data_IF_395625881400
#
_entry.id   IF_395625881400
#
_cell.length_a   1.000
_cell.length_b   1.000
_cell.length_c   1.000
_cell.angle_alpha   90.00
_cell.angle_beta   90.00
_cell.angle_gamma   90.00
#
_symmetry.space_group_name_H-M   'P 1'
#
loop_
_entity.id
_entity.type
_entity.pdbx_description
1 polymer ?
#
# COMPACT_ATOMS: atom_id res chain seq x y z
N UNK A 1 -0.87 -17.52 -5.02
CA UNK A 1 0.34 -17.05 -6.29
C UNK A 1 1.27 -16.12 -4.73
N UNK A 2 2.87 -16.72 -5.22
CA UNK A 2 3.63 -16.41 -4.68
C UNK A 2 4.21 -15.06 -5.05
N UNK A 3 4.50 -13.88 -3.91
CA UNK A 3 4.54 -12.56 -3.93
C UNK A 3 6.40 -12.65 -3.45
N UNK A 4 6.48 -11.22 -3.81
CA UNK A 4 8.48 -11.21 -3.40
C UNK A 4 8.21 -9.26 -3.55
N UNK A 5 8.90 -9.15 -1.60
CA UNK A 5 8.97 -8.17 -1.82
C UNK A 5 10.48 -8.01 -2.78
N UNK A 6 10.74 -6.69 -3.42
CA UNK A 6 11.73 -6.41 -4.32
C UNK A 6 12.48 -5.00 -3.89
N UNK A 7 13.75 -4.98 -4.93
CA UNK A 7 13.75 -3.88 -4.62
C UNK A 7 14.17 -3.70 -5.77
N UNK A 8 14.59 -2.33 -6.80
CA UNK A 8 14.71 -2.14 -8.18
C UNK A 8 16.01 -1.89 -7.68
N UNK A 9 16.69 -2.79 -8.53
CA UNK A 9 18.25 -2.12 -9.41
C UNK A 9 18.78 -2.24 -10.65
N UNK A 10 19.13 -0.97 -11.31
CA UNK A 10 19.09 -0.61 -12.87
C UNK A 10 17.86 -0.84 -13.06
N UNK A 11 17.57 -1.90 -14.11
CA UNK A 11 16.41 -2.33 -15.10
C UNK A 11 16.11 -3.38 -14.72
N UNK A 12 16.15 -4.24 -13.64
CA UNK A 12 15.70 -5.51 -12.65
C UNK A 12 15.23 -5.48 -11.54
N UNK A 13 14.24 -6.13 -11.03
CA UNK A 13 13.91 -5.93 -9.51
C UNK A 13 14.00 -7.35 -9.33
N UNK A 14 14.89 -7.15 -8.26
CA UNK A 14 15.95 -8.31 -6.74
C UNK A 14 14.47 -8.68 -6.01
N UNK A 15 14.53 -9.75 -5.63
CA UNK A 15 13.74 -10.47 -4.88
C UNK A 15 14.53 -10.36 -3.52
N UNK A 16 13.85 -8.88 -2.32
CA UNK A 16 14.38 -9.42 -0.98
C UNK A 16 14.28 -10.30 -0.07
N UNK A 17 14.77 -11.75 0.74
CA UNK A 17 14.17 -12.11 1.61
C UNK A 17 13.88 -11.83 2.93
N UNK A 18 12.79 -11.40 3.02
CA UNK A 18 12.42 -11.11 4.49
C UNK A 18 12.34 -12.30 5.53
N UNK A 19 12.68 -13.29 5.39
CA UNK A 19 12.54 -14.40 6.30
C UNK A 19 13.52 -14.28 7.69
N UNK A 20 14.32 -13.81 8.07
CA UNK A 20 15.10 -13.64 9.20
C UNK A 20 14.86 -12.31 9.55
N UNK A 21 14.03 -11.31 9.23
CA UNK A 21 13.11 -10.26 10.27
C UNK A 21 12.58 -10.82 11.38
N UNK A 22 12.94 -10.40 12.50
CA UNK A 22 12.08 -10.43 13.56
C UNK A 22 10.85 -10.61 13.91
N UNK A 23 10.33 -9.30 12.84
CA UNK A 23 8.64 -9.10 13.04
C UNK A 23 8.15 -10.10 11.71
N UNK A 24 8.82 -10.70 11.32
CA UNK A 24 8.88 -12.11 9.93
C UNK A 24 7.70 -13.25 10.57
N UNK A 25 6.41 -13.70 9.86
CA UNK A 25 6.08 -15.20 10.35
C UNK A 25 6.14 -15.85 8.99
N UNK A 26 5.84 -16.80 8.75
CA UNK A 26 6.03 -18.00 7.22
C UNK A 26 4.88 -18.84 7.77
N UNK A 27 3.67 -18.50 7.27
CA UNK A 27 2.78 -18.93 7.08
C UNK A 27 2.62 -20.24 5.87
N UNK A 28 3.01 -19.77 4.71
CA UNK A 28 2.80 -19.99 3.20
C UNK A 28 4.37 -21.81 3.20
N UNK A 29 3.66 -22.11 2.79
CA UNK A 29 4.68 -23.28 1.98
C UNK A 29 5.18 -22.56 0.79
N UNK A 30 5.38 -21.53 0.05
CA UNK A 30 6.47 -21.12 -0.82
C UNK A 30 8.11 -21.18 -0.28
N UNK A 31 8.46 -21.35 -1.15
CA UNK A 31 9.71 -21.46 -1.44
C UNK A 31 11.07 -20.57 -1.71
N UNK A 32 12.10 -20.04 -1.74
CA UNK A 32 13.09 -19.31 -2.36
C UNK A 32 12.73 -17.97 -2.11
N UNK A 33 12.14 -17.70 -1.19
CA UNK A 33 11.85 -16.11 -0.60
C UNK A 33 10.74 -15.80 -1.15
N UNK A 34 9.55 -16.51 -1.79
CA UNK A 34 8.08 -16.32 -2.04
C UNK A 34 7.36 -16.57 -0.94
N UNK A 35 6.17 -15.67 -1.04
CA UNK A 35 5.70 -15.75 0.85
C UNK A 35 4.18 -15.17 0.25
N UNK A 36 3.29 -15.36 1.00
CA UNK A 36 1.81 -14.74 0.85
C UNK A 36 2.07 -13.70 0.70
N UNK A 37 0.95 -12.62 0.25
CA UNK A 37 0.77 -11.13 0.40
C UNK A 37 0.45 -10.85 1.42
N UNK A 38 -0.35 -11.57 2.71
CA UNK A 38 -0.05 -10.99 3.82
C UNK A 38 0.49 -11.14 4.70
N UNK A 39 1.50 -12.49 4.26
CA UNK A 39 3.11 -12.30 5.34
C UNK A 39 3.35 -10.86 5.12
N UNK A 40 3.91 -10.54 3.59
CA UNK A 40 4.63 -9.21 3.51
C UNK A 40 4.12 -8.52 4.40
N UNK A 41 2.20 -7.94 3.99
CA UNK A 41 1.40 -7.08 4.44
C UNK A 41 2.06 -7.12 6.29
N UNK A 42 1.72 -7.98 6.95
CA UNK A 42 2.07 -8.48 8.00
C UNK A 42 3.83 -7.50 8.53
N UNK A 43 4.50 -7.79 8.06
CA UNK A 43 5.73 -7.80 8.08
C UNK A 43 5.18 -6.17 8.23
N UNK A 44 5.52 -5.59 6.83
CA UNK A 44 5.71 -4.20 6.56
C UNK A 44 4.78 -3.20 7.83
N UNK A 45 3.94 -3.63 7.84
CA UNK A 45 2.95 -2.41 8.65
C UNK A 45 3.47 -2.81 10.68
N UNK A 46 4.53 -3.71 10.60
CA UNK A 46 5.09 -3.06 11.68
C UNK A 46 6.17 -2.38 11.99
N UNK A 47 6.44 -1.43 10.81
CA UNK A 47 7.36 -0.56 10.98
C UNK A 47 6.29 1.23 10.55
N UNK A 48 6.67 1.90 11.06
CA UNK A 48 6.40 3.30 11.10
C UNK A 48 6.22 3.49 9.86
N UNK A 49 7.15 3.36 8.75
CA UNK A 49 7.22 4.28 7.55
C UNK A 49 8.40 3.15 7.09
N UNK A 50 8.31 3.57 5.47
CA UNK A 50 9.80 3.14 4.56
C UNK A 50 11.40 2.88 5.54
N UNK A 51 11.13 4.37 6.22
CA UNK A 51 12.61 4.78 6.50
C UNK A 51 13.23 3.58 7.45
N UNK A 52 12.26 3.04 8.45
CA UNK A 52 12.74 2.05 9.28
C UNK A 52 12.57 0.84 8.99
N UNK A 53 12.18 0.25 8.05
CA UNK A 53 11.67 -1.10 7.66
C UNK A 53 12.89 -1.12 6.54
N UNK A 54 13.45 0.13 5.72
CA UNK A 54 14.87 -0.06 5.47
C UNK A 54 16.08 -0.19 5.95
N UNK A 55 15.60 0.78 7.50
CA UNK A 55 16.71 0.51 8.44
C UNK A 55 16.96 -1.11 8.75
N UNK A 56 16.05 -1.87 8.79
CA UNK A 56 15.94 -2.90 9.31
C UNK A 56 16.56 -3.78 8.53
N UNK A 57 16.16 -3.65 6.97
CA UNK A 57 16.47 -4.57 6.07
C UNK A 57 18.34 -4.24 5.77
N UNK A 58 18.83 -3.30 6.08
CA UNK A 58 20.30 -2.95 5.57
C UNK A 58 21.31 -3.54 6.68
N UNK A 59 20.42 -3.09 8.36
CA UNK A 59 21.15 -3.82 9.60
C UNK A 59 20.91 -5.25 9.24
N UNK A 60 20.01 -6.03 8.84
CA UNK A 60 19.94 -7.17 8.34
C UNK A 60 21.03 -7.82 7.45
N UNK A 61 21.70 -7.00 6.80
CA UNK A 61 22.51 -7.29 5.60
C UNK A 61 21.67 -8.15 4.25
N UNK A 62 20.33 -7.07 4.29
CA UNK A 62 19.44 -7.67 3.21
C UNK A 62 19.68 -6.56 2.17
N UNK A 63 20.11 -5.54 1.86
CA UNK A 63 20.04 -4.33 1.09
C UNK A 63 21.49 -3.67 1.01
N UNK A 64 21.78 -3.18 0.16
CA UNK A 64 23.58 -2.34 0.60
C UNK A 64 23.25 -1.10 1.18
N UNK A 65 24.07 0.17 1.20
CA UNK A 65 23.80 1.26 1.70
C UNK A 65 23.34 1.75 0.33
N UNK A 66 23.57 1.55 -0.56
CA UNK A 66 23.57 2.36 -2.13
C UNK A 66 22.00 2.19 -2.46
N UNK A 67 20.92 0.67 -1.66
CA UNK A 67 20.01 0.63 -2.01
C UNK A 67 18.95 1.48 -1.09
N UNK A 68 19.40 2.09 -0.46
CA UNK A 68 18.55 2.73 1.09
C UNK A 68 17.55 4.22 -0.29
N UNK A 69 17.74 4.68 -1.07
CA UNK A 69 17.23 5.43 -1.80
C UNK A 69 16.33 4.63 -2.84
N UNK A 70 16.69 3.62 -3.13
CA UNK A 70 15.26 3.05 -4.40
C UNK A 70 14.26 2.35 -3.70
N UNK A 71 13.65 2.06 -4.93
CA UNK A 71 11.98 1.72 -4.73
C UNK A 71 12.11 0.56 -4.06
N UNK A 72 11.42 -0.16 -3.51
CA UNK A 72 10.73 -0.96 -3.05
C UNK A 72 9.54 -1.42 -3.35
N UNK A 73 9.27 -2.76 -4.26
CA UNK A 73 7.71 -2.90 -4.48
C UNK A 73 7.44 -4.65 -4.47
N UNK A 74 6.42 -4.51 -4.54
CA UNK A 74 6.04 -6.15 -4.05
C UNK A 74 5.18 -6.69 -5.48
N UNK A 75 5.59 -8.01 -5.99
CA UNK A 75 5.79 -8.16 -6.90
C UNK A 75 5.18 -9.90 -7.07
N UNK A 76 4.44 -10.47 -7.57
CA UNK A 76 4.44 -12.00 -8.07
C UNK A 76 4.91 -11.83 -9.62
N UNK A 77 5.12 -13.27 -9.15
CA UNK A 77 5.78 -13.81 -10.41
C UNK A 77 4.44 -14.61 -11.45
N UNK A 78 4.31 -13.89 -12.89
CA UNK A 78 3.77 -14.66 -13.43
C UNK A 78 4.91 -14.60 -15.02
N UNK A 79 4.42 -16.23 -15.56
CA UNK A 79 5.52 -17.04 -16.48
C UNK A 79 6.73 -16.51 -16.10
N UNK A 80 7.36 -16.02 -17.23
CA UNK A 80 8.67 -15.37 -17.00
C UNK A 80 9.25 -14.04 -16.26
N UNK A 81 7.99 -13.51 -16.09
CA UNK A 81 8.23 -11.98 -15.42
C UNK A 81 7.78 -11.72 -13.48
N UNK A 82 7.71 -10.43 -13.13
CA UNK A 82 7.41 -10.12 -12.17
C UNK A 82 6.67 -9.27 -12.55
N UNK A 83 5.04 -9.46 -12.11
CA UNK A 83 4.22 -8.30 -12.28
C UNK A 83 3.99 -7.28 -11.00
N UNK A 84 3.93 -6.13 -11.14
CA UNK A 84 3.86 -5.34 -9.83
C UNK A 84 2.21 -5.68 -9.11
N UNK A 85 2.34 -5.85 -7.83
CA UNK A 85 1.07 -5.64 -6.74
C UNK A 85 0.61 -4.10 -6.90
N UNK A 86 -0.33 -3.79 -7.17
CA UNK A 86 -0.75 -2.03 -7.10
C UNK A 86 -0.70 -1.60 -5.93
N UNK A 87 -0.80 -0.40 -5.75
CA UNK A 87 -1.35 0.47 -4.60
C UNK A 87 0.33 0.49 -3.51
N UNK A 88 1.00 -0.35 -3.41
CA UNK A 88 2.38 -0.09 -2.95
C UNK A 88 2.55 -1.25 -1.65
N UNK A 89 3.38 -0.90 -0.98
CA UNK A 89 3.75 -1.58 0.46
C UNK A 89 2.93 -0.58 1.67
N UNK A 90 1.87 -1.59 2.14
CA UNK A 90 1.34 -1.13 3.52
C UNK A 90 2.69 -0.54 4.86
N UNK A 91 2.36 0.12 5.56
CA UNK A 91 2.99 0.58 6.93
C UNK A 91 2.31 0.53 7.85
N UNK A 92 2.64 1.03 9.03
CA UNK A 92 1.94 1.24 10.32
C UNK A 92 0.87 1.81 10.25
N UNK A 93 0.71 2.99 9.35
CA UNK A 93 -0.72 3.74 9.17
C UNK A 93 -1.33 3.29 8.90
N UNK A 94 -1.64 2.32 7.60
CA UNK A 94 -2.41 1.65 6.61
C UNK A 94 -2.93 0.71 7.63
N UNK A 95 -3.05 0.16 8.74
CA UNK A 95 -3.47 -0.50 9.94
C UNK A 95 -5.06 -0.70 10.11
N UNK A 96 -4.96 0.53 10.01
CA UNK A 96 -6.69 0.89 9.81
C UNK A 96 -7.71 0.09 9.10
N UNK A 97 -6.77 0.57 7.20
CA UNK A 97 -7.25 -0.18 6.08
C UNK A 97 -7.39 -1.48 6.01
N UNK A 98 -6.37 -2.52 6.77
CA UNK A 98 -6.42 -3.81 6.59
C UNK A 98 -7.18 -4.57 7.94
N UNK A 99 -8.13 -3.93 8.27
CA UNK A 99 -9.77 -4.82 8.89
C UNK A 99 -10.66 -4.80 7.91
N UNK A 100 -11.18 -5.82 7.85
CA UNK A 100 -12.54 -6.19 7.28
C UNK A 100 -13.40 -5.68 7.18
N UNK A 101 -13.70 -5.30 8.40
CA UNK A 101 -15.25 -4.85 8.77
C UNK A 101 -14.97 -2.57 8.78
N UNK A 102 -13.79 -2.80 9.59
CA UNK A 102 -13.31 -1.12 9.19
C UNK A 102 -13.35 -0.50 7.68
N UNK A 103 -12.30 -1.59 6.64
CA UNK A 103 -12.69 -1.06 5.55
C UNK A 103 -13.81 -0.77 4.81
N UNK A 104 -14.65 -1.62 5.27
CA UNK A 104 -15.96 -1.74 4.70
C UNK A 104 -16.42 -0.24 5.09
N UNK A 105 -16.54 0.09 6.77
CA UNK A 105 -16.90 1.27 7.36
C UNK A 105 -16.22 2.56 6.53
N UNK A 106 -15.14 2.46 6.17
CA UNK A 106 -14.19 3.56 5.29
C UNK A 106 -14.53 3.81 4.11
N UNK A 107 -14.70 2.63 3.39
CA UNK A 107 -15.42 2.80 1.89
C UNK A 107 -16.51 3.51 2.42
N UNK A 108 -17.86 2.98 3.04
CA UNK A 108 -19.06 3.60 3.01
C UNK A 108 -19.17 4.88 3.62
N UNK A 109 -18.40 5.61 4.42
CA UNK A 109 -18.01 6.59 4.71
C UNK A 109 -17.76 7.84 3.90
N UNK A 110 -17.41 6.92 2.61
CA UNK A 110 -17.27 7.93 1.11
C UNK A 110 -17.87 8.11 0.30
N UNK A 111 -19.07 7.95 0.93
CA UNK A 111 -20.66 8.18 0.04
C UNK A 111 -21.13 9.28 -0.66
N UNK A 112 -20.30 10.73 -0.03
CA UNK A 112 -20.44 12.02 -0.44
C UNK A 112 -18.85 12.64 -0.88
N UNK A 113 -18.01 12.28 -1.18
CA UNK A 113 -16.90 12.11 -1.98
C UNK A 113 -16.91 12.02 -3.21
N UNK A 114 -17.13 12.71 -4.08
CA UNK A 114 -17.58 12.29 -5.52
C UNK A 114 -16.54 12.25 -6.25
N UNK A 115 -15.60 12.99 -5.96
CA UNK A 115 -13.72 12.87 -6.37
C UNK A 115 -13.43 11.32 -6.06
N UNK A 116 -13.76 10.89 -4.95
CA UNK A 116 -13.34 9.36 -4.34
C UNK A 116 -14.33 8.53 -5.22
N UNK A 117 -15.31 8.68 -5.41
CA UNK A 117 -16.34 7.91 -6.18
C UNK A 117 -15.92 7.81 -7.78
N UNK A 118 -15.95 9.24 -8.31
CA UNK A 118 -15.14 8.55 -9.77
C UNK A 118 -13.91 8.47 -9.91
N UNK A 119 -13.12 8.39 -9.35
CA UNK A 119 -11.51 7.78 -8.67
C UNK A 119 -12.37 6.20 -8.70
N UNK A 120 -12.90 5.87 -8.12
CA UNK A 120 -12.91 4.56 -7.76
C UNK A 120 -13.67 3.98 -8.99
N UNK A 121 -14.72 4.66 -9.52
CA UNK A 121 -15.00 3.77 -10.78
C UNK A 121 -14.12 4.05 -12.41
N UNK A 122 -13.83 4.87 -12.32
CA UNK A 122 -12.53 4.50 -13.12
C UNK A 122 -11.38 3.75 -13.20
N UNK A 123 -10.97 3.56 -11.35
CA UNK A 123 -10.10 2.57 -11.15
C UNK A 123 -10.60 1.13 -11.45
N UNK A 124 -12.09 0.76 -11.32
CA UNK A 124 -12.85 -0.50 -11.18
C UNK A 124 -13.44 -0.52 -12.72
N UNK A 125 -13.28 0.33 -13.37
CA UNK A 125 -14.06 0.34 -14.83
C UNK A 125 -14.15 -0.96 -15.33
N UNK A 126 -13.02 -1.33 -15.81
CA UNK A 126 -12.76 -2.83 -16.67
C UNK A 126 -12.96 -3.99 -15.65
N UNK A 127 -13.51 -4.00 -14.22
CA UNK A 127 -13.15 -5.25 -13.06
C UNK A 127 -14.70 -6.32 -13.53
N UNK A 128 -13.98 -7.32 -13.81
CA UNK A 128 -14.57 -8.19 -14.76
C UNK A 128 -15.62 -8.48 -13.20
N UNK A 129 -15.14 -8.50 -12.09
CA UNK A 129 -16.25 -9.04 -10.92
C UNK A 129 -17.15 -8.12 -10.68
N UNK A 130 -16.46 -6.70 -10.42
CA UNK A 130 -17.37 -5.22 -9.98
C UNK A 130 -18.28 -4.31 -11.53
N UNK A 131 -17.92 -4.84 -12.53
CA UNK A 131 -18.10 -3.89 -13.07
C UNK A 131 -20.00 -3.53 -13.50
N UNK A 132 -20.97 -4.08 -12.54
CA UNK A 132 -22.43 -4.11 -12.64
C UNK A 132 -22.27 -3.28 -11.67
N UNK A 133 -21.61 -3.23 -10.33
CA UNK A 133 -21.65 -2.29 -9.19
C UNK A 133 -21.42 -1.43 -9.59
N UNK A 134 -19.95 -1.10 -9.96
CA UNK A 134 -19.18 0.27 -10.66
C UNK A 134 -20.49 1.31 -11.60
N UNK A 135 -20.99 0.81 -12.69
CA UNK A 135 -21.95 0.73 -13.24
C UNK A 135 -23.62 1.97 -12.60
N UNK A 136 -23.87 0.82 -11.91
CA UNK A 136 -24.56 1.41 -10.75
C UNK A 136 -24.29 2.39 -9.66
N UNK A 137 -22.90 2.49 -9.01
CA UNK A 137 -22.17 3.40 -8.31
C UNK A 137 -22.60 4.91 -9.08
N UNK A 138 -22.08 4.35 -10.43
CA UNK A 138 -22.23 5.84 -11.41
C UNK A 138 -23.43 6.48 -11.53
N UNK A 139 -24.62 5.33 -12.06
CA UNK A 139 -26.17 5.79 -11.81
C UNK A 139 -26.38 6.52 -10.25
N UNK A 140 -25.83 5.97 -9.41
CA UNK A 140 -26.56 6.68 -7.97
C UNK A 140 -25.75 7.87 -7.90
N UNK A 141 -24.80 8.25 -8.34
CA UNK A 141 -24.14 9.98 -8.52
C UNK A 141 -25.06 10.13 -9.50
N UNK A 142 -24.94 10.10 -10.45
CA UNK A 142 -26.06 11.20 -11.59
C UNK A 142 -27.41 11.64 -11.06
N UNK A 143 -28.01 10.51 -10.71
CA UNK A 143 -29.59 10.42 -10.11
C UNK A 143 -29.97 10.95 -8.73
N UNK A 144 -28.55 11.36 -7.75
CA UNK A 144 -28.66 11.90 -6.69
C UNK A 144 -29.23 10.62 -5.56
N UNK A 145 -29.43 9.19 -5.70
CA UNK A 145 -29.91 8.33 -5.12
C UNK A 145 -29.00 7.59 -3.84
N UNK A 146 -28.61 8.34 -3.06
CA UNK A 146 -27.81 8.32 -1.90
C UNK A 146 -27.90 6.93 -0.87
N UNK A 147 -29.59 6.22 -0.86
CA UNK A 147 -29.69 5.17 -0.24
C UNK A 147 -28.81 3.92 -0.87
N UNK A 148 -29.23 3.77 -2.04
CA UNK A 148 -29.16 2.79 -3.12
C UNK A 148 -27.28 2.80 -3.35
N UNK A 149 -27.03 3.96 -3.00
CA UNK A 149 -25.72 4.42 -3.32
C UNK A 149 -24.72 3.44 -2.37
N UNK A 150 -25.36 3.90 -1.20
CA UNK A 150 -24.59 3.33 0.34
C UNK A 150 -24.98 1.72 -0.13
N UNK A 151 -25.87 1.34 -0.63
CA UNK A 151 -26.07 -0.28 -0.69
C UNK A 151 -25.18 -1.05 -2.00
N UNK A 152 -24.88 -0.38 -2.46
CA UNK A 152 -24.60 -0.48 -4.17
C UNK A 152 -22.45 -0.69 -4.05
N UNK A 153 -22.22 0.92 -2.80
CA UNK A 153 -20.76 0.69 -2.14
C UNK A 153 -20.73 -1.24 -1.08
N UNK A 154 -21.66 -1.34 -0.32
CA UNK A 154 -22.23 -2.47 0.03
C UNK A 154 -21.82 -3.85 -0.51
N UNK A 155 -22.28 -3.97 -1.68
CA UNK A 155 -22.65 -5.20 -2.51
C UNK A 155 -21.21 -4.79 -3.26
N UNK A 156 -21.06 -4.00 -3.64
CA UNK A 156 -19.02 -3.49 -4.49
C UNK A 156 -18.22 -3.94 -3.51
N UNK A 157 -17.88 -4.00 -2.17
CA UNK A 157 -16.88 -4.46 -0.89
C UNK A 157 -16.91 -5.52 -0.94
N UNK A 158 -17.91 -6.20 -0.85
CA UNK A 158 -18.24 -7.98 -0.57
C UNK A 158 -17.69 -8.49 -2.34
N UNK A 159 -18.27 -8.12 -3.17
CA UNK A 159 -17.81 -8.99 -4.69
C UNK A 159 -16.26 -8.91 -4.82
N UNK A 160 -15.86 -7.54 -4.05
CA UNK A 160 -14.23 -7.43 -4.73
C UNK A 160 -13.31 -8.35 -3.55
N UNK A 161 -13.43 -8.12 -2.25
CA UNK A 161 -12.78 -8.77 -0.97
C UNK A 161 -13.12 -10.29 -0.71
N UNK A 162 -13.83 -11.00 -1.14
CA UNK A 162 -14.59 -12.21 -0.73
C UNK A 162 -14.41 -13.34 -2.44
N UNK A 163 -13.93 -14.61 -2.30
CA UNK A 163 -14.34 -15.45 -3.68
C UNK A 163 -14.73 -16.72 -2.85
N UNK A 164 -15.58 -17.04 -3.53
CA UNK A 164 -16.25 -18.36 -3.15
C UNK A 164 -15.21 -19.75 -3.71
N UNK A 165 -15.44 -20.50 -2.80
CA UNK A 165 -13.75 -21.89 -3.08
C UNK A 165 -14.84 -23.33 -2.94
N UNK A 166 -15.22 -22.87 -4.40
CA UNK A 166 -16.26 -24.08 -4.68
C UNK A 166 -15.89 -25.46 -4.57
N UNK A 167 -14.68 -26.19 -4.10
CA UNK A 167 -14.60 -27.19 -3.50
C UNK A 167 -14.53 -27.61 -1.71
N UNK A 168 -14.49 -26.18 -1.13
CA UNK A 168 -15.06 -26.14 0.11
C UNK A 168 -16.93 -26.01 0.35
N UNK A 169 -16.54 -25.06 -0.17
CA UNK A 169 -18.42 -24.37 -0.65
C UNK A 169 -18.23 -23.22 0.27
N UNK A 170 -16.92 -22.85 1.04
CA UNK A 170 -16.89 -21.54 1.85
C UNK A 170 -16.39 -20.82 0.99
N UNK A 171 -17.02 -19.22 1.74
CA UNK A 171 -16.27 -18.12 1.27
C UNK A 171 -15.34 -17.31 2.07
N UNK A 172 -14.70 -16.99 1.23
CA UNK A 172 -12.76 -16.87 1.39
C UNK A 172 -12.52 -15.38 1.41
N UNK A 173 -11.73 -14.77 1.88
CA UNK A 173 -11.05 -13.61 1.75
C UNK A 173 -10.34 -13.42 0.19
N UNK A 174 -10.67 -12.79 -0.54
CA UNK A 174 -9.59 -12.45 -1.71
C UNK A 174 -8.48 -11.63 -1.01
N UNK A 175 -7.45 -11.45 -0.62
CA UNK A 175 -6.66 -11.26 -0.10
C UNK A 175 -6.07 -10.02 -1.10
N UNK A 176 -5.63 -10.53 -2.10
CA UNK A 176 -5.04 -9.45 -3.26
C UNK A 176 -6.15 -8.20 -3.55
N UNK A 177 -7.19 -8.65 -3.57
CA UNK A 177 -8.23 -7.05 -3.79
C UNK A 177 -8.59 -6.26 -2.86
N UNK A 178 -8.91 -7.20 -1.34
CA UNK A 178 -8.33 -6.95 0.07
C UNK A 178 -7.38 -5.85 0.06
N UNK A 179 -6.48 -6.17 -0.22
CA UNK A 179 -4.88 -5.35 0.05
C UNK A 179 -5.20 -4.01 -1.37
N UNK A 180 -5.62 -4.06 -2.97
CA UNK A 180 -5.63 -3.16 -3.16
C UNK A 180 -6.42 -2.57 -3.34
N UNK A 181 -7.58 -2.72 -2.47
CA UNK A 181 -8.48 -1.85 -2.52
C UNK A 181 -8.14 -1.28 -0.85
N UNK A 182 -7.89 -1.88 0.24
CA UNK A 182 -7.33 -0.73 1.41
C UNK A 182 -6.34 0.04 1.00
N UNK A 183 -5.15 -0.03 0.00
CA UNK A 183 -4.30 0.54 -0.60
C UNK A 183 -5.03 2.00 -1.37
N UNK A 184 -5.68 1.41 -1.93
CA UNK A 184 -6.69 2.39 -3.19
C UNK A 184 -7.08 3.68 -2.37
N UNK A 185 -8.08 3.02 -1.39
CA UNK A 185 -8.14 3.92 -0.38
C UNK A 185 -7.23 4.81 0.42
N UNK A 186 -6.63 4.34 1.19
CA UNK A 186 -5.85 5.06 1.93
C UNK A 186 -4.67 6.03 0.79
N UNK A 187 -4.55 5.87 0.05
CA UNK A 187 -3.79 6.56 -1.26
C UNK A 187 -4.49 7.96 -1.19
N UNK A 188 -5.64 7.68 -1.51
CA UNK A 188 -6.50 8.61 -1.38
C UNK A 188 -6.40 9.58 -0.46
N UNK A 189 -6.52 9.06 0.49
CA UNK A 189 -6.79 10.11 1.99
C UNK A 189 -5.78 10.44 1.91
N UNK A 190 -4.17 9.70 1.68
CA UNK A 190 -3.27 10.91 1.95
C UNK A 190 -2.49 11.88 1.47
N UNK A 191 -3.30 11.42 -0.13
CA UNK A 191 -2.78 12.59 -1.27
C UNK A 191 -4.12 13.83 -1.08
N UNK A 192 -5.31 13.32 -0.05
CA UNK A 192 -6.28 14.66 0.37
C UNK A 192 -5.90 15.16 1.31
N UNK A 193 -5.26 14.57 2.63
CA UNK A 193 -4.30 15.14 3.78
C UNK A 193 -3.29 15.99 3.32
N UNK A 194 -2.39 15.72 2.53
CA UNK A 194 -1.34 16.59 1.80
C UNK A 194 -1.86 17.84 0.96
N UNK A 195 -3.01 17.52 0.13
CA UNK A 195 -3.36 18.64 -0.36
C UNK A 195 -3.96 19.43 0.73
N UNK A 196 -4.33 19.32 1.63
CA UNK A 196 -5.19 20.11 2.87
C UNK A 196 -3.97 20.85 3.39
N UNK A 197 -3.11 20.23 3.93
CA UNK A 197 -1.94 20.97 4.21
C UNK A 197 -1.21 21.69 3.32
N UNK A 198 -1.54 21.72 1.89
CA UNK A 198 -0.19 22.42 1.17
C UNK A 198 0.36 21.81 0.76
N UNK A 199 0.85 20.67 1.22
CA UNK A 199 2.04 19.94 0.53
C UNK A 199 2.14 19.72 -1.14
N UNK A 200 2.86 20.16 -1.87
CA UNK A 200 3.07 19.89 -3.80
C UNK A 200 4.03 18.34 -3.12
N UNK A 201 3.45 18.17 -4.50
CA UNK A 201 4.32 16.51 -4.83
C UNK A 201 5.79 16.94 -5.02
N UNK A 202 6.29 18.21 -5.17
CA UNK A 202 7.78 18.19 -5.53
C UNK A 202 8.25 17.99 -4.13
N UNK A 203 7.66 18.86 -2.88
CA UNK A 203 7.99 19.14 -1.54
C UNK A 203 8.00 17.13 -1.24
N UNK A 204 6.69 16.68 -1.34
CA UNK A 204 6.79 15.49 -0.83
C UNK A 204 7.79 14.25 -1.40
N UNK A 205 8.10 14.81 -2.85
CA UNK A 205 9.39 13.95 -3.29
C UNK A 205 10.72 14.78 -2.61
N UNK A 206 11.08 15.91 -2.49
CA UNK A 206 12.12 16.21 -1.49
C UNK A 206 12.54 15.74 -0.22
N UNK A 207 11.39 15.89 0.29
CA UNK A 207 11.52 15.37 1.85
C UNK A 207 11.76 13.55 1.74
N UNK A 208 10.63 12.94 0.88
CA UNK A 208 11.59 11.64 0.62
C UNK A 208 13.04 11.61 0.47
N UNK A 209 13.70 12.59 -0.32
CA UNK A 209 14.89 12.47 -1.03
C UNK A 209 16.16 12.63 0.49
N UNK A 210 15.31 13.71 1.04
CA UNK A 210 16.30 13.98 2.59
C UNK A 210 16.04 13.37 3.14
N UNK A 211 15.25 12.05 3.64
CA UNK A 211 14.89 11.39 4.49
C UNK A 211 15.48 10.15 4.01
N UNK A 212 15.98 9.79 3.16
CA UNK A 212 17.17 8.34 2.60
C UNK A 212 18.19 8.99 2.36
N UNK A 213 18.30 10.43 2.48
CA UNK A 213 19.95 10.92 2.39
C UNK A 213 20.40 10.68 4.13
N UNK A 214 19.53 11.21 5.24
CA UNK A 214 19.72 11.13 6.25
C UNK A 214 20.00 9.54 6.55
N UNK A 215 19.29 8.71 6.19
CA UNK A 215 19.37 7.26 7.04
C UNK A 215 20.46 7.24 5.85
N UNK A 216 21.11 7.31 5.02
CA UNK A 216 22.42 6.41 4.67
C UNK A 216 23.58 7.17 5.06
N UNK A 217 23.55 8.62 5.73
CA UNK A 217 24.49 9.32 6.08
C UNK A 217 24.53 8.47 7.92
N UNK A 218 23.29 8.54 8.58
CA UNK A 218 23.53 7.99 9.31
C UNK A 218 23.71 6.41 9.74
N UNK A 219 23.71 5.50 8.61
CA UNK A 219 24.03 3.95 8.67
C UNK A 219 25.66 4.18 8.13
N UNK A 220 26.27 5.28 7.75
CA UNK A 220 27.54 5.22 7.02
C UNK A 220 28.91 5.81 8.17
N UNK A 221 27.92 6.03 9.15
CA UNK A 221 28.77 6.80 10.48
C UNK A 221 28.94 8.62 10.47
N UNK A 222 28.81 8.75 9.22
CA UNK A 222 28.74 10.53 8.81
C UNK A 222 28.02 10.92 9.68
N UNK A 223 27.83 11.09 11.08
CA UNK A 223 26.91 12.22 11.63
C UNK A 223 26.97 13.49 10.89
N UNK A 224 26.32 14.19 10.19
CA UNK A 224 26.32 15.88 10.04
C UNK A 224 24.95 16.95 9.77
N UNK A 225 24.85 17.11 10.72
CA UNK A 225 23.61 17.94 10.89
C UNK A 225 23.20 18.23 9.44
N UNK A 226 21.50 18.29 8.96
CA UNK A 226 21.02 18.74 8.12
C UNK A 226 21.20 20.39 7.37
N UNK A 227 22.18 21.21 6.75
CA UNK A 227 22.33 22.35 6.20
C UNK A 227 21.29 23.07 5.89
N UNK A 228 19.63 22.30 5.70
CA UNK A 228 18.41 23.09 5.27
C UNK A 228 17.20 22.63 6.61
N UNK A 229 16.84 23.68 7.00
CA UNK A 229 15.81 23.28 8.12
C UNK A 229 14.86 23.41 7.05
N UNK A 230 13.77 22.89 6.21
CA UNK A 230 12.50 23.20 5.27
C UNK A 230 11.59 22.83 6.82
N UNK A 231 10.64 23.65 6.79
CA UNK A 231 9.51 23.96 7.64
C UNK A 231 8.63 23.08 7.12
N UNK A 232 8.67 21.73 7.97
CA UNK A 232 7.69 20.40 7.61
C UNK A 232 6.20 21.38 8.39
N UNK A 233 5.34 21.08 7.47
CA UNK A 233 4.20 20.51 7.83
C UNK A 233 3.82 19.78 8.53
N UNK A 234 3.18 19.01 9.59
CA UNK A 234 3.72 17.32 9.97
C UNK A 234 2.24 16.93 9.65
N UNK A 235 2.65 16.07 9.08
CA UNK A 235 1.33 14.99 8.70
C UNK A 235 2.01 14.05 9.91
N UNK A 236 0.73 13.38 10.67
CA UNK A 236 0.94 12.24 11.67
C UNK A 236 1.69 11.13 11.33
N UNK A 237 2.69 10.44 11.51
CA UNK A 237 3.60 9.72 11.20
C UNK A 237 4.67 10.10 10.34
N UNK A 238 4.60 11.09 9.67
CA UNK A 238 6.26 11.64 9.06
C UNK A 238 7.19 12.76 10.67
N UNK A 239 8.40 11.67 10.24
CA UNK A 239 9.11 12.50 10.64
C UNK A 239 9.22 13.73 10.19
N UNK A 240 9.24 14.62 11.16
CA UNK A 240 9.85 16.13 11.01
C UNK A 240 11.51 15.90 11.45
N UNK A 241 12.00 15.94 10.31
CA UNK A 241 13.40 15.97 10.43
C UNK A 241 14.28 17.20 10.67
N UNK A 242 13.54 18.09 10.55
CA UNK A 242 14.09 19.35 10.45
C UNK A 242 13.22 20.71 11.25
#
# INVERSE_FOLDING_TARGET
MAYYLTIRKKDTYIPIDIGCLTCFTKLSKYKSGGCSLEEIDRCTMNYINEYFFKEDLYKAGLIELEDIARELTIRYKKDNSYELVRNGIPYRRTKNYFDLYGLKFILLSKHKDYIFLEKLVSYYRNSYMNNINVSKIKYCMESGKRELLNVTLGEFYMREVTKYDSTTGEVKINYKYFHDLAMFIYNYDIALEKKQLGITKEEDKMERELTFEYLKKSLSGDLVEPKKKVKSKDLEGQISIF
#
